data_IF_932816514420
#
_entry.id   IF_932816514420
#
_cell.length_a   1.000
_cell.length_b   1.000
_cell.length_c   1.000
_cell.angle_alpha   90.00
_cell.angle_beta   90.00
_cell.angle_gamma   90.00
#
_symmetry.space_group_name_H-M   'P 1'
#
loop_
_entity.id
_entity.type
_entity.pdbx_description
1 polymer ?
#
# COMPACT_ATOMS: atom_id res chain seq x y z
N UNK A 1 27.36 -33.07 43.44
CA UNK A 1 28.07 -33.80 42.40
C UNK A 1 28.41 -33.00 41.13
N UNK A 2 29.61 -32.68 40.78
CA UNK A 2 29.97 -31.80 39.62
C UNK A 2 30.96 -32.66 38.57
N UNK A 3 30.70 -32.27 37.60
CA UNK A 3 31.86 -32.56 36.62
C UNK A 3 30.96 -31.41 35.28
N UNK A 4 31.93 -30.16 34.81
CA UNK A 4 33.26 -30.00 34.55
C UNK A 4 33.83 -30.88 33.57
N UNK A 5 33.94 -30.43 31.97
CA UNK A 5 34.67 -31.10 31.17
C UNK A 5 35.12 -29.65 30.41
N UNK A 6 36.43 -29.86 30.45
CA UNK A 6 37.64 -28.57 30.06
C UNK A 6 38.50 -29.15 29.03
N UNK A 7 38.40 -28.71 28.01
CA UNK A 7 39.83 -29.05 27.16
C UNK A 7 40.71 -27.59 26.25
N UNK A 8 41.66 -27.36 26.33
CA UNK A 8 42.53 -25.91 26.57
C UNK A 8 42.91 -25.47 25.13
N UNK A 9 43.61 -24.20 25.61
CA UNK A 9 44.35 -23.37 24.70
C UNK A 9 45.52 -23.41 24.76
N UNK A 10 46.08 -22.62 23.55
CA UNK A 10 47.33 -21.74 23.00
C UNK A 10 48.22 -22.93 22.09
N UNK A 11 48.56 -22.13 20.90
CA UNK A 11 50.06 -21.64 20.90
C UNK A 11 50.15 -20.45 19.78
N UNK A 12 50.45 -19.69 20.10
CA UNK A 12 51.01 -18.46 19.55
C UNK A 12 51.64 -18.25 18.08
N UNK A 13 51.40 -16.71 18.13
CA UNK A 13 52.18 -16.61 17.01
C UNK A 13 53.79 -16.52 17.02
N UNK A 14 54.66 -15.58 15.30
CA UNK A 14 54.70 -13.94 15.63
C UNK A 14 55.08 -13.49 14.13
N UNK A 15 54.66 -12.31 13.80
CA UNK A 15 55.36 -11.21 13.20
C UNK A 15 56.36 -11.38 11.27
N UNK A 16 56.10 -10.86 10.88
CA UNK A 16 56.70 -9.35 10.17
C UNK A 16 56.54 -8.93 8.90
N UNK A 17 56.40 -7.61 9.04
CA UNK A 17 57.12 -6.81 7.81
C UNK A 17 56.46 -6.05 6.81
N UNK A 18 55.85 -4.84 6.50
CA UNK A 18 56.02 -4.18 5.34
C UNK A 18 57.35 -3.72 4.85
N UNK A 19 57.43 -3.46 3.69
CA UNK A 19 57.41 -1.57 3.43
C UNK A 19 56.77 -1.20 1.92
N UNK A 20 56.56 -0.17 2.13
CA UNK A 20 56.33 0.94 1.01
C UNK A 20 57.23 1.56 -0.01
N UNK A 21 56.44 2.30 -0.55
CA UNK A 21 57.07 3.44 -1.59
C UNK A 21 56.79 3.06 -3.09
N UNK A 22 57.03 4.11 -3.93
CA UNK A 22 57.07 5.28 -4.17
C UNK A 22 56.38 5.44 -5.85
N UNK A 23 55.78 6.77 -6.19
CA UNK A 23 55.73 7.75 -7.10
C UNK A 23 55.54 7.23 -8.39
N UNK A 24 54.42 8.78 -8.79
CA UNK A 24 54.86 9.19 -9.81
C UNK A 24 54.59 8.91 -11.29
N UNK A 25 53.72 10.13 -11.74
CA UNK A 25 53.70 10.76 -13.75
C UNK A 25 53.16 10.23 -14.29
N UNK A 26 51.96 10.91 -14.82
CA UNK A 26 51.75 10.77 -16.62
C UNK A 26 52.60 11.55 -17.27
N UNK A 27 52.37 11.33 -18.55
CA UNK A 27 51.92 11.98 -19.50
C UNK A 27 51.25 11.20 -20.76
N UNK A 28 50.84 11.59 -21.56
CA UNK A 28 49.62 11.34 -22.89
C UNK A 28 50.80 12.88 -24.08
N UNK A 29 50.56 12.78 -24.87
CA UNK A 29 50.11 12.38 -26.28
C UNK A 29 50.54 12.33 -27.36
N UNK A 30 50.07 11.23 -28.26
CA UNK A 30 49.71 11.65 -30.04
C UNK A 30 51.08 11.11 -30.77
N UNK A 31 50.83 11.41 -32.42
CA UNK A 31 49.72 10.25 -33.10
C UNK A 31 51.17 10.24 -34.42
N UNK A 32 50.50 8.82 -35.17
CA UNK A 32 50.70 9.03 -36.85
C UNK A 32 50.51 7.22 -36.63
N UNK A 33 50.05 7.12 -38.29
CA UNK A 33 49.69 7.37 -39.72
C UNK A 33 49.02 6.39 -39.87
N UNK A 34 47.87 5.94 -41.12
CA UNK A 34 47.75 5.01 -41.99
C UNK A 34 48.35 4.78 -43.01
N UNK A 35 48.64 4.07 -44.35
CA UNK A 35 47.41 3.60 -44.57
C UNK A 35 47.50 2.36 -45.25
N UNK A 36 46.68 1.68 -46.04
CA UNK A 36 46.58 0.42 -46.94
C UNK A 36 45.96 -0.73 -46.75
N UNK A 37 44.73 -0.88 -47.31
CA UNK A 37 44.46 -1.88 -48.07
C UNK A 37 44.70 -3.38 -48.08
N UNK A 38 43.98 -4.05 -47.71
CA UNK A 38 43.07 -5.40 -48.90
C UNK A 38 42.93 -6.76 -48.36
N UNK A 39 41.08 -6.71 -49.01
CA UNK A 39 40.32 -8.01 -49.19
C UNK A 39 40.04 -8.99 -48.39
N UNK A 40 39.13 -9.58 -47.58
CA UNK A 40 38.53 -10.23 -47.12
C UNK A 40 37.77 -10.85 -46.08
N UNK A 41 36.40 -10.35 -46.00
CA UNK A 41 35.46 -10.59 -44.85
C UNK A 41 34.65 -11.93 -45.45
N UNK A 42 35.12 -12.78 -44.59
CA UNK A 42 33.59 -13.95 -44.35
C UNK A 42 32.33 -13.02 -43.32
N UNK A 43 31.56 -13.60 -43.65
CA UNK A 43 30.11 -13.03 -42.89
C UNK A 43 30.21 -13.10 -41.48
N UNK A 44 29.73 -12.15 -40.71
CA UNK A 44 29.81 -12.09 -39.53
C UNK A 44 28.42 -12.85 -38.73
N UNK A 45 28.33 -13.27 -37.39
CA UNK A 45 27.55 -14.38 -37.11
C UNK A 45 26.18 -13.75 -36.63
N UNK A 46 25.17 -13.80 -36.50
CA UNK A 46 23.95 -13.58 -35.98
C UNK A 46 24.37 -13.22 -34.26
N UNK A 47 24.29 -11.85 -34.54
CA UNK A 47 24.17 -10.78 -33.01
C UNK A 47 22.99 -11.49 -31.95
N UNK A 48 23.16 -12.03 -31.07
CA UNK A 48 22.40 -12.02 -29.86
C UNK A 48 21.89 -10.43 -29.38
N UNK A 49 21.43 -9.79 -29.53
CA UNK A 49 21.26 -8.27 -29.08
C UNK A 49 20.16 -7.83 -28.51
N UNK A 50 19.39 -9.27 -27.78
CA UNK A 50 17.55 -8.73 -27.71
C UNK A 50 17.59 -8.57 -26.17
N UNK A 51 18.52 -9.17 -25.14
CA UNK A 51 18.55 -9.21 -23.79
C UNK A 51 18.58 -7.72 -22.82
N UNK A 52 19.88 -6.94 -23.53
CA UNK A 52 20.54 -6.14 -22.71
C UNK A 52 19.57 -4.45 -23.70
N UNK A 53 19.03 -4.62 -24.54
CA UNK A 53 18.15 -3.07 -24.80
C UNK A 53 16.29 -3.02 -23.79
N UNK A 54 15.83 -4.62 -23.13
CA UNK A 54 14.91 -4.51 -22.25
C UNK A 54 15.61 -4.23 -20.70
N UNK A 55 17.04 -4.15 -20.88
CA UNK A 55 17.64 -3.89 -19.37
C UNK A 55 17.67 -2.32 -19.01
N UNK A 56 18.12 -1.73 -20.39
CA UNK A 56 18.17 -0.11 -19.94
C UNK A 56 16.30 0.37 -19.75
N UNK A 57 15.97 -0.04 -20.71
CA UNK A 57 14.36 0.55 -20.49
C UNK A 57 13.71 0.95 -18.80
N UNK A 58 14.28 0.24 -18.27
CA UNK A 58 13.73 0.26 -16.55
C UNK A 58 14.51 1.68 -15.98
N UNK A 59 15.34 2.07 -16.16
CA UNK A 59 16.22 3.41 -15.68
C UNK A 59 15.44 4.40 -16.00
N UNK A 60 14.89 5.05 -17.02
CA UNK A 60 14.64 6.24 -17.23
C UNK A 60 13.13 6.39 -16.93
N UNK A 61 12.86 7.18 -15.63
CA UNK A 61 11.91 7.62 -15.25
C UNK A 61 10.97 8.52 -16.04
N UNK A 62 9.87 8.61 -16.45
CA UNK A 62 9.45 9.53 -17.09
C UNK A 62 9.45 10.03 -18.76
N UNK A 63 10.83 9.55 -19.28
CA UNK A 63 11.09 9.42 -20.75
C UNK A 63 11.49 8.20 -21.35
N UNK A 64 10.40 7.28 -21.16
CA UNK A 64 10.58 5.94 -21.54
C UNK A 64 9.96 5.86 -23.46
N UNK A 65 10.60 5.68 -24.50
CA UNK A 65 10.40 5.93 -25.79
C UNK A 65 9.26 5.06 -26.98
N UNK A 66 9.38 4.07 -25.77
CA UNK A 66 8.25 3.48 -25.99
C UNK A 66 7.46 2.83 -24.87
N UNK A 67 6.59 2.93 -24.35
CA UNK A 67 5.30 3.01 -23.40
C UNK A 67 4.40 1.91 -24.71
N UNK A 68 3.84 0.77 -24.09
CA UNK A 68 2.65 0.26 -25.32
C UNK A 68 1.58 0.19 -24.29
N UNK A 69 0.33 0.51 -25.12
CA UNK A 69 -1.16 0.29 -24.70
C UNK A 69 -1.56 -1.04 -24.28
N UNK A 70 -1.63 -1.38 -23.03
CA UNK A 70 -2.13 -2.45 -22.70
C UNK A 70 -3.24 -3.09 -23.30
N UNK A 71 -3.18 -4.45 -23.99
CA UNK A 71 -4.11 -5.13 -24.95
C UNK A 71 -4.84 -6.14 -23.83
N UNK A 72 -6.41 -5.65 -24.02
CA UNK A 72 -7.22 -6.60 -23.56
C UNK A 72 -7.14 -8.00 -23.77
N UNK A 73 -6.32 -8.52 -24.53
CA UNK A 73 -6.33 -9.94 -25.08
C UNK A 73 -5.57 -10.64 -24.29
N UNK A 74 -4.72 -10.03 -23.98
CA UNK A 74 -3.13 -10.86 -22.76
C UNK A 74 -3.76 -10.04 -21.74
N UNK A 75 -3.88 -8.65 -21.22
CA UNK A 75 -4.14 -8.23 -19.70
C UNK A 75 -4.83 -7.91 -18.92
N UNK A 76 -4.83 -8.13 -17.86
CA UNK A 76 -5.67 -7.67 -17.50
C UNK A 76 -5.70 -6.55 -16.25
N UNK A 77 -6.59 -5.98 -16.15
CA UNK A 77 -5.74 -4.50 -15.43
C UNK A 77 -7.11 -3.82 -14.34
N UNK A 78 -6.42 -3.68 -13.35
CA UNK A 78 -7.12 -3.39 -11.74
C UNK A 78 -7.10 -1.82 -11.98
N UNK A 79 -7.94 -1.02 -11.14
CA UNK A 79 -8.28 0.48 -11.35
C UNK A 79 -8.83 0.76 -10.33
N UNK A 80 -7.67 1.21 -9.08
CA UNK A 80 -8.30 0.99 -7.36
C UNK A 80 -8.62 2.26 -7.28
N UNK A 81 -9.88 2.23 -6.07
CA UNK A 81 -10.52 3.43 -5.64
C UNK A 81 -10.09 4.37 -5.30
N UNK A 82 -10.30 5.71 -5.34
CA UNK A 82 -9.51 6.75 -5.34
C UNK A 82 -10.26 8.33 -4.87
N UNK A 83 -9.68 9.51 -4.46
CA UNK A 83 -9.93 10.37 -3.86
C UNK A 83 -9.45 11.31 -4.09
N UNK A 84 -10.44 12.64 -5.20
CA UNK A 84 -9.63 14.10 -5.49
C UNK A 84 -9.88 14.61 -4.85
N UNK A 85 -8.51 15.64 -4.67
CA UNK A 85 -8.37 16.62 -3.78
C UNK A 85 -8.28 18.12 -4.70
N UNK A 86 -8.09 19.24 -3.89
CA UNK A 86 -7.98 20.42 -4.26
C UNK A 86 -6.19 20.70 -3.48
N UNK A 87 -5.69 20.95 -4.36
CA UNK A 87 -4.49 21.68 -3.25
C UNK A 87 -4.47 22.74 -2.74
N UNK A 88 -4.17 22.33 -1.31
CA UNK A 88 -4.28 23.95 -0.75
C UNK A 88 -2.34 24.27 -0.91
N UNK A 89 -2.37 25.59 -1.04
CA UNK A 89 -1.02 26.13 -1.21
C UNK A 89 -0.58 25.95 0.50
N UNK A 90 0.98 26.15 0.19
CA UNK A 90 1.47 26.10 1.61
C UNK A 90 1.57 27.58 2.45
N UNK A 91 1.34 27.87 3.44
CA UNK A 91 1.31 29.45 4.24
C UNK A 91 2.20 30.25 3.67
N UNK A 92 3.33 29.65 3.35
CA UNK A 92 4.83 30.26 3.07
C UNK A 92 4.63 31.06 1.91
N UNK A 93 3.94 30.63 0.57
CA UNK A 93 4.33 30.27 -0.64
C UNK A 93 3.66 32.26 -1.26
N UNK A 94 4.58 32.56 -2.04
CA UNK A 94 4.93 34.27 -1.94
C UNK A 94 3.54 34.58 -2.95
N UNK A 95 2.35 33.52 -3.31
CA UNK A 95 1.54 33.89 -4.29
C UNK A 95 0.26 34.42 -3.60
N UNK A 96 -0.30 35.67 -4.61
CA UNK A 96 -1.58 36.53 -4.19
C UNK A 96 -2.80 35.00 -4.17
N UNK A 97 -3.19 34.94 -3.31
CA UNK A 97 -4.19 33.71 -3.03
C UNK A 97 -5.57 34.51 -4.54
N UNK A 98 -5.31 33.27 -5.69
CA UNK A 98 -6.48 33.17 -6.29
C UNK A 98 -7.68 33.09 -5.81
N UNK A 99 -8.71 34.75 -6.03
CA UNK A 99 -10.32 33.59 -5.68
C UNK A 99 -10.91 32.42 -6.25
N UNK A 100 -10.06 31.86 -7.28
CA UNK A 100 -10.52 30.72 -7.66
C UNK A 100 -10.17 29.41 -7.04
N UNK A 101 -10.95 28.31 -6.36
CA UNK A 101 -10.06 27.26 -6.04
C UNK A 101 -9.45 26.35 -7.05
N UNK A 102 -8.45 25.96 -6.38
CA UNK A 102 -7.41 25.36 -7.12
C UNK A 102 -8.05 23.73 -8.09
N UNK A 103 -7.56 23.51 -8.86
CA UNK A 103 -8.26 22.48 -9.99
C UNK A 103 -7.92 21.40 -8.89
N UNK A 104 -8.94 20.16 -9.15
CA UNK A 104 -9.03 19.02 -8.64
C UNK A 104 -7.76 17.83 -9.19
N UNK A 105 -7.43 17.34 -8.38
CA UNK A 105 -6.36 16.46 -8.37
C UNK A 105 -6.89 15.22 -8.18
N UNK A 106 -6.66 14.13 -8.91
CA UNK A 106 -6.51 12.68 -7.90
C UNK A 106 -5.30 11.61 -8.63
N UNK A 107 -5.13 11.01 -7.55
CA UNK A 107 -4.20 9.78 -8.00
C UNK A 107 -4.58 9.17 -8.08
N UNK A 108 -3.95 8.70 -9.65
CA UNK A 108 -4.85 7.36 -10.33
C UNK A 108 -4.14 6.37 -10.12
N UNK A 109 -4.30 4.72 -9.57
CA UNK A 109 -3.54 3.62 -9.12
C UNK A 109 -4.24 2.53 -10.11
N UNK A 110 -3.60 2.32 -10.99
CA UNK A 110 -4.16 0.91 -11.27
C UNK A 110 -2.80 -0.25 -11.95
N UNK A 111 -2.88 -1.18 -11.87
CA UNK A 111 -2.59 -2.44 -11.62
C UNK A 111 -2.55 -2.85 -13.01
N UNK A 112 -1.12 -3.20 -13.96
CA UNK A 112 -1.16 -4.01 -15.20
C UNK A 112 -0.67 -5.80 -14.92
N UNK A 113 -1.81 -6.32 -15.36
CA UNK A 113 -1.42 -8.25 -14.50
C UNK A 113 -1.38 -9.01 -16.32
N UNK A 114 -1.28 -10.00 -16.78
CA UNK A 114 -0.51 -11.13 -17.75
C UNK A 114 -2.22 -11.83 -17.33
N UNK A 115 -3.27 -11.85 -18.35
CA UNK A 115 -3.95 -13.10 -17.95
C UNK A 115 -3.88 -14.57 -18.55
N UNK A 116 -2.62 -14.67 -19.24
CA UNK A 116 -1.89 -16.15 -18.93
C UNK A 116 -0.65 -16.48 -18.03
N UNK A 117 -0.32 -15.14 -17.27
CA UNK A 117 0.94 -15.72 -16.37
C UNK A 117 0.76 -16.37 -15.55
N UNK A 118 -0.40 -17.64 -15.63
CA UNK A 118 -0.77 -18.80 -14.42
C UNK A 118 0.36 -19.66 -14.25
N UNK A 119 1.33 -18.95 -13.27
CA UNK A 119 2.08 -20.07 -12.60
C UNK A 119 1.07 -21.38 -12.23
N UNK A 120 1.43 -22.44 -11.82
CA UNK A 120 0.63 -23.90 -11.50
C UNK A 120 0.50 -23.42 -10.08
N UNK A 121 -0.51 -22.97 -9.79
CA UNK A 121 -0.99 -22.31 -8.85
C UNK A 121 -1.12 -23.57 -7.47
N UNK A 122 -1.58 -24.83 -8.53
CA UNK A 122 -1.70 -25.74 -7.51
C UNK A 122 -0.77 -26.18 -6.24
N UNK A 123 0.96 -25.83 -6.88
CA UNK A 123 1.69 -25.80 -5.80
C UNK A 123 1.87 -24.72 -4.56
N UNK A 124 1.43 -23.47 -4.93
CA UNK A 124 1.69 -22.66 -4.10
C UNK A 124 0.37 -22.77 -2.85
N UNK A 125 -1.16 -23.24 -3.66
CA UNK A 125 -2.55 -23.83 -3.16
C UNK A 125 -1.36 -24.65 -1.65
N UNK A 126 -1.47 -25.93 -2.47
CA UNK A 126 -0.37 -26.65 -1.57
C UNK A 126 0.58 -26.47 -0.35
N UNK A 127 0.94 -25.77 -0.73
CA UNK A 127 2.05 -24.90 0.09
C UNK A 127 1.19 -24.24 1.29
N UNK A 128 0.67 -23.28 1.16
CA UNK A 128 -0.22 -22.76 1.65
C UNK A 128 -0.99 -23.99 3.01
N UNK A 129 -1.52 -24.63 1.99
CA UNK A 129 -2.58 -25.78 2.70
C UNK A 129 -1.98 -26.37 3.87
N UNK A 130 -0.60 -26.95 3.12
CA UNK A 130 0.37 -27.67 4.05
C UNK A 130 0.58 -26.56 5.88
N UNK A 131 1.34 -25.26 5.09
CA UNK A 131 1.69 -24.46 5.98
C UNK A 131 0.54 -24.36 7.30
N UNK A 132 -0.76 -24.20 6.98
CA UNK A 132 -2.00 -23.93 7.73
C UNK A 132 -2.56 -25.74 8.12
N UNK A 133 -2.08 -26.85 7.95
CA UNK A 133 -2.02 -28.01 8.48
C UNK A 133 -3.49 -28.51 7.82
N UNK A 134 -3.65 -28.34 6.77
CA UNK A 134 -4.85 -28.52 6.09
C UNK A 134 -5.15 -30.25 5.00
N UNK A 135 -3.35 -30.42 5.27
CA UNK A 135 -3.11 -31.74 4.68
C UNK A 135 -2.86 -32.96 5.76
N UNK A 136 -3.15 -32.68 7.09
CA UNK A 136 -2.74 -33.48 8.19
C UNK A 136 -4.35 -34.41 8.64
N UNK A 137 -5.48 -33.50 8.07
CA UNK A 137 -6.59 -33.81 8.63
C UNK A 137 -7.06 -34.53 7.61
N UNK A 138 -7.55 -35.45 7.14
CA UNK A 138 -8.33 -36.10 6.29
C UNK A 138 -9.15 -35.58 5.13
N UNK A 139 -9.02 -34.77 4.50
CA UNK A 139 -9.98 -34.48 3.43
C UNK A 139 -10.51 -33.05 3.72
N UNK A 140 -10.14 -32.22 4.67
CA UNK A 140 -11.05 -31.37 5.85
C UNK A 140 -11.03 -29.91 5.03
N UNK A 141 -10.32 -29.45 4.04
CA UNK A 141 -10.54 -28.47 2.86
C UNK A 141 -11.84 -28.41 1.60
N UNK A 142 -13.13 -28.54 2.36
CA UNK A 142 -14.45 -28.51 1.01
C UNK A 142 -13.55 -27.87 -0.42
N UNK A 143 -14.50 -28.51 -1.24
CA UNK A 143 -13.77 -27.82 -2.70
C UNK A 143 -13.91 -26.64 -2.64
N UNK A 144 -15.13 -25.84 -1.73
CA UNK A 144 -14.98 -24.29 -1.65
C UNK A 144 -14.42 -23.57 -0.83
N UNK A 145 -13.74 -24.20 0.00
CA UNK A 145 -12.31 -23.67 0.79
C UNK A 145 -10.94 -23.64 -0.36
N UNK A 146 -10.79 -24.90 -0.68
CA UNK A 146 -9.63 -25.02 -1.77
C UNK A 146 -9.76 -23.62 -3.44
N UNK A 147 -11.12 -24.02 -3.26
CA UNK A 147 -11.10 -22.39 -4.47
C UNK A 147 -10.99 -20.96 -4.01
N UNK A 148 -11.27 -21.13 -3.13
CA UNK A 148 -11.54 -19.64 -2.05
C UNK A 148 -9.35 -19.13 -2.32
N UNK A 149 -8.58 -20.77 -1.46
CA UNK A 149 -7.73 -20.48 -1.22
C UNK A 149 -6.89 -19.91 -3.02
N UNK A 150 -7.25 -20.87 -3.86
CA UNK A 150 -6.94 -19.99 -5.26
C UNK A 150 -7.66 -19.09 -5.78
N UNK A 151 -9.06 -18.25 -5.50
CA UNK A 151 -8.85 -17.30 -6.04
C UNK A 151 -8.01 -16.35 -5.44
N UNK A 152 -8.25 -16.50 -3.75
CA UNK A 152 -7.29 -15.13 -2.89
C UNK A 152 -5.82 -15.65 -3.18
N UNK A 153 -5.59 -16.42 -3.67
CA UNK A 153 -3.64 -16.50 -4.22
C UNK A 153 -3.28 -15.77 -5.57
N UNK A 154 -4.16 -16.56 -6.86
CA UNK A 154 -4.07 -16.17 -7.83
C UNK A 154 -3.85 -14.66 -8.17
N UNK A 155 -4.18 -13.89 -7.94
CA UNK A 155 -3.51 -12.10 -7.79
C UNK A 155 -2.17 -12.47 -7.19
N UNK A 156 -1.35 -13.22 -6.56
CA UNK A 156 -0.21 -12.94 -6.18
C UNK A 156 0.53 -13.84 -7.32
N UNK A 157 0.19 -14.65 -7.37
CA UNK A 157 1.04 -15.58 -9.05
C UNK A 157 0.43 -15.01 -10.01
N UNK A 158 0.18 -14.00 -10.84
CA UNK A 158 -0.50 -13.31 -11.63
C UNK A 158 1.03 -12.50 -11.98
N UNK A 159 1.56 -12.35 -13.27
CA UNK A 159 2.69 -12.09 -14.05
C UNK A 159 2.11 -10.54 -14.10
N UNK A 160 3.30 -9.47 -13.50
CA UNK A 160 2.95 -7.93 -13.63
C UNK A 160 3.77 -7.88 -14.86
N UNK A 161 2.79 -6.72 -15.93
CA UNK A 161 3.34 -6.02 -16.91
C UNK A 161 3.96 -5.01 -17.03
N UNK A 162 5.21 -4.71 -16.66
CA UNK A 162 5.66 -3.63 -16.43
C UNK A 162 5.99 -2.22 -18.50
N UNK A 163 5.66 -1.02 -18.15
CA UNK A 163 5.78 -0.21 -19.20
C UNK A 163 5.24 -0.43 -20.08
N UNK A 164 3.75 -0.76 -19.41
CA UNK A 164 2.62 -0.64 -20.22
C UNK A 164 1.93 0.76 -19.73
N UNK A 165 0.66 1.14 -20.87
CA UNK A 165 -0.01 2.61 -20.54
C UNK A 165 -1.57 2.33 -20.55
N UNK A 166 -2.27 3.01 -19.58
CA UNK A 166 -3.88 2.65 -20.00
C UNK A 166 -4.12 4.55 -20.44
N UNK A 167 -5.40 4.30 -20.56
CA UNK A 167 -6.14 5.66 -20.68
C UNK A 167 -7.78 5.33 -19.63
N UNK A 168 -7.82 6.04 -18.95
CA UNK A 168 -9.22 5.91 -18.13
C UNK A 168 -9.78 7.06 -18.63
N UNK A 169 -11.28 6.89 -18.79
CA UNK A 169 -12.40 7.62 -18.98
C UNK A 169 -13.36 7.84 -17.94
N UNK A 170 -13.34 9.20 -17.67
CA UNK A 170 -14.31 10.29 -16.49
C UNK A 170 -15.49 10.72 -17.55
N UNK A 171 -17.01 10.47 -16.96
CA UNK A 171 -17.85 10.75 -16.91
C UNK A 171 -18.18 11.87 -16.41
N UNK A 172 -18.06 13.42 -16.65
CA UNK A 172 -18.31 14.84 -15.80
C UNK A 172 -19.45 15.10 -16.58
N UNK A 173 -20.01 15.94 -16.29
CA UNK A 173 -20.78 16.94 -16.47
C UNK A 173 -21.53 16.83 -17.70
N UNK A 174 -22.07 15.49 -18.31
CA UNK A 174 -22.59 14.92 -19.24
C UNK A 174 -21.33 15.33 -20.86
N UNK A 175 -19.95 15.12 -20.34
CA UNK A 175 -18.73 15.11 -21.24
C UNK A 175 -17.71 13.79 -20.77
N UNK A 176 -17.42 12.89 -21.68
CA UNK A 176 -16.21 12.08 -21.40
C UNK A 176 -15.18 12.46 -21.64
N UNK A 177 -14.30 12.92 -20.68
CA UNK A 177 -13.11 13.20 -20.93
C UNK A 177 -11.89 11.70 -20.70
N UNK A 178 -10.68 12.22 -20.81
CA UNK A 178 -9.78 10.81 -21.27
C UNK A 178 -8.56 11.35 -20.82
N UNK A 179 -7.90 10.26 -20.18
CA UNK A 179 -6.66 10.54 -19.21
C UNK A 179 -5.48 9.20 -19.32
N UNK A 180 -4.59 9.52 -20.24
CA UNK A 180 -3.86 8.93 -20.25
C UNK A 180 -2.81 8.66 -19.33
N UNK A 181 -2.60 7.51 -18.86
CA UNK A 181 -1.75 7.20 -17.39
C UNK A 181 -0.86 6.20 -17.51
N UNK A 182 0.51 6.37 -16.63
CA UNK A 182 1.79 5.37 -17.45
C UNK A 182 2.54 5.94 -18.01
N UNK A 183 3.83 5.39 -18.03
CA UNK A 183 3.91 3.60 -18.06
C UNK A 183 3.64 2.90 -16.72
N UNK A 184 3.40 1.51 -16.30
CA UNK A 184 3.41 1.12 -15.18
C UNK A 184 4.82 0.62 -15.13
N UNK A 185 5.16 0.96 -13.76
CA UNK A 185 6.54 0.70 -12.98
C UNK A 185 7.21 -1.29 -13.41
N UNK A 186 8.26 -1.31 -12.90
CA UNK A 186 8.85 -2.97 -12.94
C UNK A 186 7.73 -3.77 -12.31
N UNK A 187 6.74 -3.68 -11.23
CA UNK A 187 5.75 -4.12 -10.01
C UNK A 187 4.61 -3.95 -11.63
N UNK A 188 4.37 -3.33 -12.56
CA UNK A 188 3.38 -3.52 -13.27
C UNK A 188 2.05 -2.29 -12.56
N UNK A 189 2.91 -1.62 -11.77
CA UNK A 189 1.76 -0.58 -10.94
C UNK A 189 2.06 0.90 -11.96
N UNK A 190 0.64 1.37 -12.26
CA UNK A 190 0.43 2.95 -12.47
C UNK A 190 0.81 3.60 -11.27
N UNK A 191 0.65 4.58 -10.75
CA UNK A 191 0.58 5.45 -9.69
C UNK A 191 0.85 6.68 -9.94
N UNK A 192 -0.12 7.62 -10.86
CA UNK A 192 -0.15 8.81 -11.26
C UNK A 192 -1.31 10.19 -10.62
N UNK A 193 -0.25 11.20 -10.59
CA UNK A 193 -1.49 12.74 -10.42
C UNK A 193 -2.10 13.07 -11.28
N UNK A 194 -3.09 12.85 -11.77
CA UNK A 194 -4.05 13.36 -12.35
C UNK A 194 -5.02 15.02 -12.47
N UNK A 195 -4.53 15.84 -12.96
CA UNK A 195 -5.41 17.24 -12.78
C UNK A 195 -6.55 17.14 -13.68
N UNK A 196 -8.14 16.65 -13.00
CA UNK A 196 -9.41 16.67 -13.64
C UNK A 196 -9.89 17.88 -14.16
N UNK A 197 -10.29 18.01 -15.17
CA UNK A 197 -11.58 19.05 -15.48
C UNK A 197 -12.83 19.45 -14.85
N UNK A 198 -12.90 19.05 -13.92
CA UNK A 198 -13.82 19.08 -13.28
C UNK A 198 -14.85 20.13 -12.15
N UNK A 199 -14.35 21.43 -13.36
CA UNK A 199 -15.18 22.80 -12.47
C UNK A 199 -16.74 22.64 -11.48
N UNK A 200 -17.05 21.98 -12.20
CA UNK A 200 -18.86 22.09 -11.00
C UNK A 200 -18.75 21.05 -10.72
N UNK A 201 -18.13 20.08 -10.07
CA UNK A 201 -18.60 18.70 -8.93
C UNK A 201 -18.01 19.44 -7.42
N UNK A 202 -19.07 19.03 -6.66
CA UNK A 202 -19.31 19.40 -5.91
C UNK A 202 -18.53 18.58 -4.51
N UNK A 203 -18.34 19.00 -3.38
CA UNK A 203 -17.43 17.93 -2.32
C UNK A 203 -18.88 16.96 -2.19
N UNK A 204 -18.51 15.52 -1.64
CA UNK A 204 -18.67 14.63 -1.49
C UNK A 204 -19.36 13.84 -2.75
N UNK A 205 -19.49 14.56 -3.99
CA UNK A 205 -19.42 13.72 -5.35
C UNK A 205 -18.86 12.15 -5.55
N UNK A 206 -19.37 11.51 -6.04
CA UNK A 206 -18.90 10.33 -6.77
C UNK A 206 -18.98 9.48 -8.20
N UNK A 207 -17.93 9.50 -8.58
CA UNK A 207 -17.75 9.08 -10.09
C UNK A 207 -17.51 8.25 -10.39
N UNK A 208 -17.81 7.37 -11.65
CA UNK A 208 -17.03 6.34 -11.85
C UNK A 208 -16.27 6.03 -13.00
N UNK A 209 -15.08 6.50 -12.71
CA UNK A 209 -14.02 6.59 -14.07
C UNK A 209 -14.01 4.94 -14.43
N UNK A 210 -13.53 4.85 -16.05
CA UNK A 210 -12.83 3.27 -16.25
C UNK A 210 -12.22 3.58 -17.47
N UNK A 211 -11.85 2.61 -17.51
CA UNK A 211 -10.85 2.07 -18.99
C UNK A 211 -11.49 1.06 -20.07
N UNK A 212 -11.98 1.53 -21.11
CA UNK A 212 -13.14 1.03 -21.51
C UNK A 212 -12.94 0.06 -22.17
N UNK A 213 -12.26 -0.06 -22.83
CA UNK A 213 -11.44 -0.99 -24.11
C UNK A 213 -11.09 -2.94 -22.83
N UNK A 214 -11.07 -2.37 -21.78
CA UNK A 214 -11.61 -3.74 -20.50
C UNK A 214 -12.84 -3.65 -19.98
N UNK A 215 -13.52 -4.85 -20.19
CA UNK A 215 -14.79 -5.18 -19.82
C UNK A 215 -14.80 -5.80 -18.50
N UNK A 216 -13.54 -6.31 -17.80
CA UNK A 216 -13.86 -6.14 -16.48
C UNK A 216 -14.25 -4.86 -15.03
N UNK A 217 -14.39 -5.96 -14.31
CA UNK A 217 -15.57 -4.45 -13.45
C UNK A 217 -14.24 -4.13 -12.63
N UNK A 218 -12.64 -4.85 -12.17
CA UNK A 218 -11.80 -4.63 -12.11
C UNK A 218 -11.47 -3.04 -12.91
N UNK A 219 -11.86 -2.97 -13.84
CA UNK A 219 -11.62 -1.59 -14.96
C UNK A 219 -12.05 -0.76 -14.39
N UNK A 220 -12.79 -0.73 -13.44
CA UNK A 220 -13.72 0.87 -13.23
C UNK A 220 -13.50 0.60 -11.31
N UNK A 221 -13.73 1.89 -11.06
CA UNK A 221 -12.83 2.30 -9.76
C UNK A 221 -14.31 3.78 -9.60
N UNK A 222 -14.71 3.59 -8.24
CA UNK A 222 -14.81 5.08 -7.84
C UNK A 222 -13.59 6.53 -7.37
N UNK A 223 -14.07 7.64 -7.61
CA UNK A 223 -13.39 8.75 -7.15
C UNK A 223 -14.37 9.59 -6.38
N UNK A 224 -13.78 9.47 -5.40
CA UNK A 224 -14.85 10.82 -4.20
C UNK A 224 -13.76 11.47 -4.24
N UNK A 225 -14.61 12.88 -4.60
CA UNK A 225 -14.12 14.30 -4.44
C UNK A 225 -14.55 14.91 -2.79
N UNK A 226 -13.33 15.61 -2.39
CA UNK A 226 -13.46 15.90 -1.41
C UNK A 226 -13.01 17.46 -1.31
N UNK A 227 -13.18 18.33 -0.67
CA UNK A 227 -13.10 19.67 -0.55
C UNK A 227 -11.52 19.76 0.68
N UNK A 228 -11.09 20.73 0.57
CA UNK A 228 -9.52 20.61 1.43
C UNK A 228 -10.55 21.06 2.79
N UNK A 229 -11.48 21.39 3.37
CA UNK A 229 -12.02 21.24 4.88
C UNK A 229 -13.00 20.17 4.56
N UNK A 230 -13.17 20.04 5.87
CA UNK A 230 -14.03 18.84 6.58
C UNK A 230 -12.86 17.77 7.31
N UNK A 231 -14.42 16.60 7.57
CA UNK A 231 -13.54 15.88 8.82
C UNK A 231 -12.72 14.62 7.57
N UNK A 232 -12.10 14.01 8.27
CA UNK A 232 -10.92 12.68 7.13
C UNK A 232 -11.11 11.75 8.76
N UNK A 233 -10.98 10.34 8.09
CA UNK A 233 -11.48 9.21 8.76
C UNK A 233 -10.47 7.92 8.34
N UNK A 234 -8.97 8.06 9.07
CA UNK A 234 -8.25 6.87 8.69
C UNK A 234 -8.45 5.81 9.50
N UNK A 235 -8.74 5.04 8.92
CA UNK A 235 -9.03 3.67 9.55
C UNK A 235 -7.72 2.24 9.20
N UNK A 236 -7.35 1.73 10.23
CA UNK A 236 -6.99 0.96 10.12
C UNK A 236 -7.97 -0.64 9.79
N UNK A 237 -7.63 -1.33 9.11
CA UNK A 237 -8.44 -2.90 8.32
C UNK A 237 -8.05 -4.43 9.54
N UNK A 238 -6.47 -4.42 9.62
CA UNK A 238 -6.85 -5.71 10.46
C UNK A 238 -6.64 -6.16 11.59
N UNK A 239 -7.94 -6.54 12.41
CA UNK A 239 -8.07 -6.35 13.98
C UNK A 239 -8.73 -5.22 14.19
N UNK A 240 -8.69 -3.98 13.49
CA UNK A 240 -9.60 -2.93 13.78
C UNK A 240 -11.14 -3.33 13.38
N UNK A 241 -11.23 -3.61 12.20
CA UNK A 241 -12.24 -3.38 11.66
C UNK A 241 -12.80 -5.05 10.63
N UNK A 242 -11.46 -5.82 10.45
CA UNK A 242 -11.63 -6.99 10.15
C UNK A 242 -11.63 -8.11 11.01
N UNK A 243 -11.74 -9.14 11.07
CA UNK A 243 -11.41 -10.18 12.24
C UNK A 243 -10.09 -10.98 11.76
N UNK A 244 -8.99 -10.83 12.39
CA UNK A 244 -7.63 -11.64 12.13
C UNK A 244 -7.67 -12.61 12.74
N UNK A 245 -7.50 -11.34 14.65
CA UNK A 245 -7.12 -12.35 16.02
C UNK A 245 -6.33 -13.33 16.11
N UNK A 246 -5.21 -13.48 15.38
CA UNK A 246 -4.03 -14.17 15.49
C UNK A 246 -2.59 -13.08 15.27
N UNK A 247 -1.48 -13.39 15.43
CA UNK A 247 -0.21 -12.75 15.75
C UNK A 247 0.63 -13.63 15.22
N UNK A 248 0.34 -15.52 14.80
CA UNK A 248 0.94 -16.45 13.98
C UNK A 248 0.39 -15.85 12.77
N UNK A 249 2.05 -16.21 12.36
CA UNK A 249 1.99 -16.11 10.28
C UNK A 249 0.79 -17.28 10.00
N UNK A 250 0.77 -18.77 10.53
CA UNK A 250 0.02 -19.61 9.93
C UNK A 250 -1.77 -19.11 10.63
N UNK A 251 -2.36 -18.25 10.87
CA UNK A 251 -3.51 -18.18 11.39
C UNK A 251 -3.17 -16.70 10.17
N UNK A 252 -2.42 -15.61 10.07
CA UNK A 252 -3.04 -14.93 9.43
C UNK A 252 -2.87 -15.38 7.81
N UNK A 253 -2.27 -16.43 7.45
CA UNK A 253 -2.48 -17.40 6.33
C UNK A 253 -4.29 -17.66 6.25
N UNK A 254 -4.50 -18.68 7.24
CA UNK A 254 -5.69 -18.85 7.61
C UNK A 254 -6.54 -18.15 7.00
N UNK A 255 -6.60 -16.98 8.11
CA UNK A 255 -7.59 -15.90 7.73
C UNK A 255 -8.11 -15.05 6.39
N UNK A 256 -6.95 -15.25 5.76
CA UNK A 256 -6.45 -13.97 4.58
C UNK A 256 -6.89 -15.20 3.66
N UNK A 257 -6.67 -16.62 3.40
CA UNK A 257 -6.71 -17.41 2.11
C UNK A 257 -8.15 -18.46 2.51
N UNK A 258 -8.29 -18.78 3.60
CA UNK A 258 -8.92 -20.09 3.85
C UNK A 258 -10.95 -19.31 4.51
N UNK A 259 -10.67 -18.60 4.99
CA UNK A 259 -11.58 -18.41 5.53
C UNK A 259 -12.55 -16.82 5.08
N UNK A 260 -13.87 -16.54 5.46
CA UNK A 260 -14.92 -15.42 4.91
C UNK A 260 -14.09 -14.67 6.18
N UNK A 261 -14.06 -13.06 5.69
CA UNK A 261 -14.14 -12.28 5.94
C UNK A 261 -15.07 -12.18 6.97
N UNK A 262 -14.80 -11.90 8.40
CA UNK A 262 -15.90 -11.23 9.16
C UNK A 262 -15.62 -9.71 10.01
N UNK A 263 -16.53 -9.09 9.94
CA UNK A 263 -16.46 -7.64 10.81
C UNK A 263 -15.77 -7.76 12.39
N UNK A 264 -15.48 -6.99 12.59
CA UNK A 264 -15.22 -7.17 13.97
C UNK A 264 -16.87 -6.33 14.53
N UNK A 265 -17.35 -7.15 15.52
CA UNK A 265 -19.19 -7.00 16.00
C UNK A 265 -18.97 -5.28 16.82
N UNK A 266 -20.24 -4.72 15.98
CA UNK A 266 -20.22 -2.72 16.20
C UNK A 266 -19.48 -2.02 15.65
N UNK A 267 -18.45 -2.60 15.00
CA UNK A 267 -17.61 -1.81 14.08
C UNK A 267 -18.66 -1.22 12.56
N UNK A 268 -19.40 -2.25 12.22
CA UNK A 268 -20.15 -1.73 11.05
C UNK A 268 -21.39 -0.40 11.28
N UNK A 269 -21.53 -0.75 13.00
CA UNK A 269 -22.64 0.20 13.07
C UNK A 269 -22.04 1.34 13.53
N UNK A 270 -20.71 1.35 14.32
CA UNK A 270 -20.25 2.58 14.48
C UNK A 270 -19.57 3.68 13.37
N UNK A 271 -19.36 2.89 12.54
CA UNK A 271 -18.71 3.30 11.38
C UNK A 271 -19.79 3.88 10.68
N UNK A 272 -21.04 3.38 10.62
CA UNK A 272 -21.96 4.75 10.18
C UNK A 272 -22.54 5.42 11.12
N UNK A 273 -22.35 5.24 12.26
CA UNK A 273 -22.50 6.75 13.11
C UNK A 273 -21.72 7.65 13.05
N UNK A 274 -20.31 7.35 12.72
CA UNK A 274 -19.06 8.07 12.63
C UNK A 274 -19.39 9.10 10.90
N UNK A 275 -20.16 8.43 9.91
CA UNK A 275 -20.57 8.68 8.80
C UNK A 275 -21.87 9.77 8.95
N UNK A 276 -22.44 9.46 9.62
CA UNK A 276 -23.69 10.28 9.50
C UNK A 276 -23.46 11.80 11.00
N UNK A 277 -22.35 11.57 11.30
CA UNK A 277 -21.98 12.41 12.96
C UNK A 277 -21.09 13.77 11.82
N UNK A 278 -20.01 13.21 11.43
CA UNK A 278 -18.86 13.96 10.46
C UNK A 278 -19.01 14.45 9.61
N UNK A 279 -20.00 13.24 8.50
CA UNK A 279 -19.49 13.11 6.74
C UNK A 279 -17.99 13.07 6.83
N UNK A 280 -17.52 12.05 6.94
CA UNK A 280 -16.11 12.31 6.62
C UNK A 280 -15.93 11.54 5.33
N UNK A 281 -14.50 12.29 5.22
CA UNK A 281 -13.42 11.25 3.71
C UNK A 281 -12.82 9.93 4.05
N UNK A 282 -13.25 8.71 3.96
CA UNK A 282 -12.84 7.33 4.58
C UNK A 282 -11.47 7.16 3.39
N UNK A 283 -10.79 6.96 4.42
CA UNK A 283 -9.69 6.10 4.25
C UNK A 283 -9.24 4.82 4.83
N UNK A 284 -8.89 3.59 4.35
CA UNK A 284 -8.56 2.43 4.74
C UNK A 284 -6.86 2.32 3.81
N UNK A 285 -6.40 2.06 5.30
CA UNK A 285 -4.82 1.84 5.77
C UNK A 285 -4.17 0.60 6.10
N UNK A 286 -4.81 -0.54 5.28
CA UNK A 286 -3.75 -1.39 5.81
C UNK A 286 -2.59 -2.11 5.07
N UNK A 287 -1.24 -2.31 6.07
CA UNK A 287 0.19 -3.29 5.21
C UNK A 287 -0.23 -4.08 4.83
N UNK A 288 -1.26 -4.92 4.54
CA UNK A 288 -1.07 -5.73 3.47
C UNK A 288 -0.91 -5.57 2.07
N UNK A 289 -0.68 -6.49 1.62
CA UNK A 289 0.40 -6.10 0.12
C UNK A 289 -1.18 -5.88 -1.12
N UNK A 290 -0.60 -5.71 -1.83
CA UNK A 290 -1.90 -4.80 -2.95
C UNK A 290 -2.46 -5.76 -3.49
N UNK A 291 -2.20 -7.22 -3.55
CA UNK A 291 -2.62 -7.98 -4.04
C UNK A 291 -4.00 -8.81 -3.97
N UNK A 292 -4.41 -8.03 -2.58
CA UNK A 292 -5.19 -8.18 -1.70
C UNK A 292 -6.25 -7.20 -1.91
N UNK A 293 -6.03 -6.32 -2.89
CA UNK A 293 -7.23 -5.34 -3.33
C UNK A 293 -8.56 -5.57 -3.33
N UNK A 294 -8.34 -6.93 -4.35
CA UNK A 294 -10.20 -7.23 -4.65
C UNK A 294 -10.93 -7.70 -3.70
N UNK A 295 -10.05 -8.67 -2.46
CA UNK A 295 -10.37 -9.54 -1.08
C UNK A 295 -11.11 -8.53 -0.37
N UNK A 296 -10.11 -7.28 -0.25
CA UNK A 296 -10.19 -6.15 1.00
C UNK A 296 -11.03 -5.36 0.67
N UNK A 297 -11.59 -4.69 -0.77
CA UNK A 297 -12.31 -4.17 -1.52
C UNK A 297 -13.66 -4.52 -1.61
N UNK A 298 -13.60 -5.74 -1.62
CA UNK A 298 -14.86 -6.34 -1.58
C UNK A 298 -15.16 -6.80 0.04
N UNK A 299 -14.52 -6.96 0.94
CA UNK A 299 -15.04 -6.71 2.35
C UNK A 299 -15.50 -5.55 2.41
N UNK A 300 -14.39 -4.27 2.59
CA UNK A 300 -15.09 -2.75 2.62
C UNK A 300 -16.30 -2.51 2.07
N UNK A 301 -16.93 -3.09 0.77
CA UNK A 301 -18.04 -2.52 0.20
C UNK A 301 -19.17 -3.07 1.02
N UNK A 302 -18.89 -4.18 1.73
CA UNK A 302 -20.15 -4.98 1.94
C UNK A 302 -20.58 -4.28 3.43
N UNK A 303 -19.96 -3.99 4.00
CA UNK A 303 -19.59 -3.51 5.30
C UNK A 303 -19.63 -2.29 5.85
N UNK A 304 -18.61 -1.36 4.93
CA UNK A 304 -18.08 0.22 5.61
C UNK A 304 -18.44 0.89 4.66
N UNK A 305 -18.66 2.38 5.15
CA UNK A 305 -18.74 3.64 4.25
C UNK A 305 -17.43 3.03 2.81
N UNK A 306 -17.93 3.57 1.75
CA UNK A 306 -17.13 3.87 1.14
C UNK A 306 -15.98 4.51 0.95
N UNK A 307 -14.46 4.56 0.45
CA UNK A 307 -13.79 5.15 0.54
C UNK A 307 -12.06 4.85 -0.01
N UNK A 308 -11.32 5.06 0.30
CA UNK A 308 -9.72 4.83 -0.58
C UNK A 308 -9.38 3.94 0.25
N UNK A 309 -8.81 3.00 -0.27
CA UNK A 309 -8.27 2.07 -0.28
C UNK A 309 -6.73 1.70 -0.27
N UNK A 310 -5.59 1.67 0.54
CA UNK A 310 -4.32 2.24 0.17
C UNK A 310 -3.39 1.20 1.35
N UNK A 311 -2.97 0.26 -0.09
CA UNK A 311 -2.36 -0.98 0.32
C UNK A 311 -1.14 -0.95 0.31
N UNK A 312 -0.25 -2.05 0.62
CA UNK A 312 1.31 -1.95 0.54
C UNK A 312 1.92 -2.73 -0.73
N UNK A 313 2.92 -1.59 -1.32
CA UNK A 313 3.43 -1.84 -2.81
C UNK A 313 4.92 -2.66 -2.38
N UNK A 314 4.29 -3.87 -2.28
CA UNK A 314 5.62 -5.10 -1.57
C UNK A 314 5.87 -6.55 -3.38
N UNK A 315 6.63 -6.64 -3.38
CA UNK A 315 7.06 -7.73 -4.04
C UNK A 315 7.67 -8.87 -3.25
N UNK A 316 6.99 -10.04 -3.01
CA UNK A 316 7.77 -11.07 -2.79
C UNK A 316 7.75 -12.21 -4.12
N UNK A 317 8.82 -13.49 -3.53
CA UNK A 317 8.78 -14.40 -4.17
C UNK A 317 8.59 -16.09 -3.82
N UNK A 318 8.25 -15.93 -2.85
CA UNK A 318 7.73 -17.18 -1.95
C UNK A 318 7.06 -16.79 -0.38
N UNK A 319 6.82 -17.69 0.14
CA UNK A 319 5.87 -17.77 1.34
C UNK A 319 6.03 -17.03 2.43
N UNK A 320 7.38 -17.07 2.72
CA UNK A 320 8.56 -16.15 3.81
C UNK A 320 8.26 -14.82 3.81
N UNK A 321 8.66 -14.36 2.44
CA UNK A 321 8.46 -13.35 1.71
C UNK A 321 6.94 -12.17 1.55
N UNK A 322 5.94 -13.38 1.23
CA UNK A 322 4.34 -12.61 1.76
C UNK A 322 4.51 -12.56 3.13
N UNK A 323 4.97 -13.77 4.15
CA UNK A 323 4.42 -13.47 5.72
C UNK A 323 4.92 -12.11 6.06
N UNK A 324 6.43 -11.85 5.71
CA UNK A 324 6.97 -10.91 6.35
C UNK A 324 6.62 -8.95 5.43
N UNK A 325 5.87 -9.58 4.47
CA UNK A 325 5.46 -8.37 3.93
C UNK A 325 3.70 -7.67 4.62
N UNK A 326 3.18 -8.53 5.42
CA UNK A 326 2.38 -8.74 6.50
C UNK A 326 2.80 -7.31 7.69
N UNK A 327 4.25 -8.38 8.17
CA UNK A 327 4.23 -7.63 9.42
C UNK A 327 5.33 -6.81 9.79
N UNK A 328 6.48 -6.77 8.64
CA UNK A 328 7.65 -5.75 8.59
C UNK A 328 7.66 -4.34 8.68
N UNK A 329 8.40 -3.22 8.89
CA UNK A 329 8.07 -2.12 9.47
C UNK A 329 6.71 -1.51 9.02
N UNK A 330 5.52 -1.59 9.67
CA UNK A 330 4.61 -1.38 9.62
C UNK A 330 4.21 -0.02 9.75
N UNK A 331 4.64 0.22 11.05
CA UNK A 331 5.05 1.66 11.52
C UNK A 331 4.99 2.74 10.32
N UNK A 332 6.53 2.73 9.96
CA UNK A 332 7.13 3.25 9.07
C UNK A 332 6.35 3.58 8.03
N UNK A 333 5.51 2.49 7.12
CA UNK A 333 4.55 2.19 6.25
C UNK A 333 3.50 3.20 6.36
N UNK A 334 2.76 2.88 7.52
CA UNK A 334 1.85 4.19 7.97
C UNK A 334 1.98 5.22 7.81
N UNK A 335 3.67 5.62 8.64
CA UNK A 335 3.48 6.99 8.69
C UNK A 335 3.78 7.50 7.39
N UNK A 336 4.80 7.12 6.21
CA UNK A 336 4.77 7.31 5.15
C UNK A 336 3.43 7.79 4.15
N UNK A 337 2.36 6.35 4.45
CA UNK A 337 1.10 6.95 3.95
C UNK A 337 0.43 8.16 4.26
N UNK A 338 0.34 8.05 5.92
CA UNK A 338 -0.44 9.22 6.43
C UNK A 338 -0.03 10.57 5.93
N UNK A 339 1.44 10.61 6.04
CA UNK A 339 1.95 11.50 5.87
C UNK A 339 1.88 12.00 3.95
N UNK A 340 1.54 11.34 3.10
CA UNK A 340 1.07 11.26 1.64
C UNK A 340 -0.52 12.16 1.99
N UNK A 341 -1.32 11.37 2.35
CA UNK A 341 -2.85 11.62 3.14
C UNK A 341 -2.92 13.12 3.44
N UNK A 342 -1.97 13.17 4.66
CA UNK A 342 -1.62 14.70 4.95
C UNK A 342 -1.47 15.95 3.40
N UNK A 343 -0.53 15.32 2.95
CA UNK A 343 -0.47 16.21 1.63
C UNK A 343 -1.35 16.69 0.62
N UNK A 344 -1.86 15.70 0.72
CA UNK A 344 -3.35 16.37 0.16
C UNK A 344 -4.37 16.49 0.97
N UNK A 345 -4.30 16.74 1.70
CA UNK A 345 -5.80 17.04 2.89
C UNK A 345 -4.91 17.49 4.41
N UNK A 346 -4.37 18.51 4.20
CA UNK A 346 -3.82 19.54 4.79
C UNK A 346 -4.53 20.31 6.32
N UNK A 347 -5.91 20.43 5.70
CA UNK A 347 -6.13 21.04 6.40
C UNK A 347 -7.97 20.17 7.42
N UNK A 348 -7.50 18.95 6.68
CA UNK A 348 -8.98 18.22 7.05
C UNK A 348 -8.58 17.92 8.30
N UNK A 349 -9.64 17.91 9.46
CA UNK A 349 -9.38 16.95 10.40
C UNK A 349 -9.58 15.86 10.66
N UNK A 350 -8.52 14.92 11.15
CA UNK A 350 -8.54 13.72 11.26
C UNK A 350 -8.45 13.09 12.48
N UNK A 351 -9.80 11.55 12.42
CA UNK A 351 -9.90 11.00 13.29
C UNK A 351 -9.13 9.35 12.62
N UNK A 352 -8.52 8.91 13.91
CA UNK A 352 -7.53 7.74 13.33
C UNK A 352 -8.43 6.82 14.34
N UNK A 353 -8.71 5.30 13.75
CA UNK A 353 -8.61 4.43 14.32
C UNK A 353 -8.17 3.30 13.76
N UNK A 354 -7.60 2.66 14.88
CA UNK A 354 -6.56 1.19 14.37
C UNK A 354 -6.45 0.25 16.09
N UNK A 355 -5.69 -0.48 15.77
CA UNK A 355 -5.74 -1.46 16.59
C UNK A 355 -4.96 -1.85 18.08
N UNK A 356 -4.80 -2.58 18.52
CA UNK A 356 -3.71 -2.91 19.54
C UNK A 356 -2.67 -4.00 19.11
N UNK A 357 -3.20 -4.45 18.35
CA UNK A 357 -1.73 -5.61 17.92
C UNK A 357 -0.65 -5.40 17.03
N UNK A 358 -0.84 -4.43 16.18
CA UNK A 358 -0.06 -3.99 15.25
C UNK A 358 0.60 -2.34 15.92
N UNK A 359 0.95 -1.53 15.22
CA UNK A 359 2.11 -0.34 15.64
C UNK A 359 1.21 0.56 15.32
N UNK A 360 -0.18 1.19 15.35
CA UNK A 360 -1.14 1.72 15.19
C UNK A 360 -1.22 3.12 15.79
N UNK A 361 -1.07 2.80 17.52
CA UNK A 361 -1.08 3.64 18.52
C UNK A 361 0.73 4.49 18.38
N UNK A 362 1.72 4.31 18.24
CA UNK A 362 2.96 4.60 17.68
C UNK A 362 3.08 5.47 16.67
N UNK A 363 2.37 4.64 15.21
CA UNK A 363 2.53 5.56 14.20
C UNK A 363 1.50 6.57 14.10
N UNK A 364 0.13 6.65 14.78
CA UNK A 364 -0.61 7.84 15.12
C UNK A 364 0.15 8.47 15.86
N UNK A 365 0.54 8.64 17.03
CA UNK A 365 1.51 9.38 18.11
C UNK A 365 2.52 10.35 17.19
N UNK A 366 3.00 9.18 16.22
CA UNK A 366 4.48 9.61 15.61
C UNK A 366 3.57 10.94 14.95
N UNK A 367 2.79 10.50 13.62
CA UNK A 367 2.06 11.51 12.96
C UNK A 367 1.47 12.77 13.83
N UNK A 368 0.68 12.71 15.00
CA UNK A 368 0.13 13.77 16.14
C UNK A 368 1.65 14.45 16.46
N UNK A 369 3.06 14.10 16.84
CA UNK A 369 3.86 14.74 17.47
C UNK A 369 4.05 15.51 15.75
N UNK A 370 4.27 14.80 14.38
CA UNK A 370 4.58 16.01 13.25
C UNK A 370 3.83 16.82 13.23
N UNK A 371 2.91 16.60 13.13
CA UNK A 371 1.41 17.28 12.78
C UNK A 371 0.08 17.65 13.91
N UNK A 372 0.65 18.31 15.15
CA UNK A 372 -0.66 18.44 15.99
C UNK A 372 -2.11 18.71 15.94
N UNK A 373 -2.23 19.99 15.10
CA UNK A 373 -3.29 20.37 14.45
C UNK A 373 -4.02 19.69 13.62
N UNK A 374 -3.59 18.63 13.18
CA UNK A 374 -4.27 17.58 11.82
C UNK A 374 -4.60 16.23 12.22
N UNK A 375 -4.19 15.91 13.20
CA UNK A 375 -5.04 14.78 14.24
C UNK A 375 -5.49 15.11 15.63
N UNK A 376 -6.89 15.17 15.19
CA UNK A 376 -8.09 15.69 16.63
C UNK A 376 -8.23 14.56 17.42
N UNK A 377 -8.14 13.01 16.73
CA UNK A 377 -9.00 12.12 17.50
C UNK A 377 -8.05 11.25 17.36
N UNK A 378 -7.35 10.03 18.36
CA UNK A 378 -7.23 9.02 18.10
C UNK A 378 -7.97 7.77 18.70
N UNK A 379 -8.68 6.97 18.40
CA UNK A 379 -9.32 5.77 18.65
C UNK A 379 -8.64 3.85 18.49
N UNK A 380 -8.03 3.52 19.97
CA UNK A 380 -7.45 2.21 19.83
C UNK A 380 -8.22 1.55 20.16
N UNK A 381 -8.73 -0.01 19.63
CA UNK A 381 -9.27 -0.77 19.63
C UNK A 381 -8.36 -1.94 20.34
N UNK A 382 -8.44 -2.02 21.51
CA UNK A 382 -7.50 -3.21 22.64
C UNK A 382 -8.44 -4.23 22.44
N UNK A 383 -7.29 -5.05 21.48
CA UNK A 383 -7.60 -6.44 21.13
C UNK A 383 -7.75 -7.45 22.28
N UNK A 384 -8.79 -8.33 22.79
CA UNK A 384 -8.73 -9.02 23.60
C UNK A 384 -8.77 -10.18 23.22
N UNK A 385 -8.65 -11.37 23.97
CA UNK A 385 -8.96 -13.34 23.71
C UNK A 385 -7.89 -13.81 22.04
N UNK A 386 -6.35 -12.77 22.26
CA UNK A 386 -5.94 -13.41 21.44
C UNK A 386 -4.34 -13.76 22.19
N UNK A 387 -3.47 -14.73 21.86
CA UNK A 387 -2.48 -15.28 22.41
C UNK A 387 -1.12 -14.38 22.65
N UNK A 388 -0.13 -14.10 23.27
CA UNK A 388 0.41 -12.97 23.40
C UNK A 388 0.39 -11.74 23.37
N UNK A 389 -1.05 -10.93 23.36
CA UNK A 389 -1.51 -9.69 23.51
C UNK A 389 -0.87 -8.90 24.91
N UNK A 390 -0.19 -9.72 26.14
CA UNK A 390 0.12 -9.04 27.46
C UNK A 390 1.42 -7.87 27.50
N UNK A 391 2.15 -8.13 26.56
CA UNK A 391 2.76 -7.30 26.31
C UNK A 391 2.00 -5.86 25.04
N UNK A 392 1.58 -6.36 24.30
CA UNK A 392 0.63 -5.73 23.39
C UNK A 392 -0.08 -4.46 23.98
N UNK A 393 -1.53 -4.98 25.13
CA UNK A 393 -1.93 -4.57 25.81
C UNK A 393 -1.32 -3.91 26.98
N UNK A 394 -0.48 -3.56 27.40
CA UNK A 394 0.33 -3.18 28.41
C UNK A 394 -0.09 -1.43 28.79
N UNK A 395 -0.98 -1.14 29.79
CA UNK A 395 -1.17 0.44 29.53
C UNK A 395 0.41 1.07 29.83
N UNK A 396 1.65 0.50 30.14
CA UNK A 396 3.06 1.14 29.80
C UNK A 396 3.07 1.37 28.62
N UNK A 397 2.55 0.43 27.39
CA UNK A 397 2.99 0.89 26.24
C UNK A 397 2.15 1.94 25.60
N UNK A 398 0.92 1.56 25.84
CA UNK A 398 -0.12 3.09 25.58
C UNK A 398 0.39 4.36 25.50
N UNK A 399 1.15 4.63 27.41
CA UNK A 399 1.55 5.90 27.90
C UNK A 399 2.41 6.37 27.36
N UNK A 400 3.71 5.13 27.02
CA UNK A 400 4.87 5.44 26.66
C UNK A 400 4.17 6.26 24.88
N UNK A 401 3.38 5.32 24.36
CA UNK A 401 2.91 5.53 22.78
C UNK A 401 2.61 6.96 22.70
N UNK A 402 2.03 7.95 23.59
CA UNK A 402 0.77 8.64 23.96
C UNK A 402 1.77 9.74 24.58
N UNK A 403 3.03 9.45 25.21
CA UNK A 403 3.66 10.38 25.75
C UNK A 403 3.51 11.61 25.12
N UNK A 404 3.40 12.89 25.96
CA UNK A 404 2.81 14.12 25.83
C UNK A 404 1.73 14.61 25.07
N UNK A 405 1.22 13.63 24.77
CA UNK A 405 -0.14 13.92 23.72
C UNK A 405 -1.14 14.36 24.93
N UNK A 406 -2.37 15.01 24.78
CA UNK A 406 -3.14 15.24 25.27
C UNK A 406 -4.43 14.25 25.54
N UNK A 407 -4.76 13.94 26.79
CA UNK A 407 -5.20 12.51 26.84
C UNK A 407 -6.68 13.10 26.58
N UNK A 408 -7.35 13.88 26.12
CA UNK A 408 -8.52 14.31 24.78
C UNK A 408 -8.45 13.74 23.38
N UNK A 409 -7.02 14.12 23.47
CA UNK A 409 -6.80 13.09 21.58
C UNK A 409 -7.10 11.88 21.55
N UNK A 410 -7.05 11.28 22.43
CA UNK A 410 -6.58 9.47 22.24
C UNK A 410 -7.33 8.63 23.08
N UNK A 411 -8.12 7.74 23.03
CA UNK A 411 -8.51 6.42 23.65
C UNK A 411 -8.36 5.15 23.12
N UNK A 412 -8.51 4.41 24.37
CA UNK A 412 -8.26 3.23 23.80
C UNK A 412 -9.79 2.63 24.53
N UNK A 413 -10.30 1.66 23.40
CA UNK A 413 -11.72 0.65 23.76
C UNK A 413 -11.60 -0.66 23.34
N UNK A 414 -12.66 -1.50 23.88
CA UNK A 414 -13.08 -3.02 23.83
C UNK A 414 -14.22 -2.90 22.59
N UNK A 415 -15.38 -2.21 23.23
CA UNK A 415 -16.56 -2.33 22.73
C UNK A 415 -16.68 -0.85 21.96
N UNK A 416 -16.91 -0.83 20.91
CA UNK A 416 -17.31 0.40 19.45
C UNK A 416 -18.53 0.73 20.10
N UNK A 417 -19.39 0.92 20.88
CA UNK A 417 -20.51 1.43 21.60
C UNK A 417 -19.74 3.01 22.36
N UNK A 418 -18.69 2.62 23.28
CA UNK A 418 -17.51 3.41 24.42
C UNK A 418 -17.48 4.47 23.43
N UNK A 419 -17.16 4.69 22.05
CA UNK A 419 -17.24 5.70 21.16
C UNK A 419 -18.04 6.71 20.87
N UNK A 420 -19.54 6.10 20.90
CA UNK A 420 -20.39 7.30 20.36
C UNK A 420 -20.22 8.38 21.06
N UNK A 421 -19.97 8.69 22.56
CA UNK A 421 -20.21 10.20 23.27
C UNK A 421 -19.55 10.75 22.54
N UNK A 422 -17.88 9.84 22.07
CA UNK A 422 -16.68 10.25 22.01
C UNK A 422 -16.76 10.96 20.68
N UNK A 423 -17.21 10.55 19.40
CA UNK A 423 -17.56 10.95 17.97
C UNK A 423 -19.13 12.24 18.35
N UNK A 424 -19.60 11.81 18.94
CA UNK A 424 -20.92 13.18 19.16
C UNK A 424 -20.10 15.02 19.62
N UNK A 425 -19.41 14.54 20.64
CA UNK A 425 -18.92 15.41 20.74
C UNK A 425 -17.78 16.51 19.84
N UNK A 426 -16.91 15.48 19.23
CA UNK A 426 -16.28 15.81 18.13
C UNK A 426 -17.01 16.54 16.30
N UNK A 427 -18.12 15.71 16.56
CA UNK A 427 -19.56 16.65 16.07
C UNK A 427 -19.81 17.71 16.15
N UNK A 428 -19.96 17.89 17.57
CA UNK A 428 -20.54 19.16 18.14
C UNK A 428 -19.59 20.41 18.00
N UNK A 429 -18.17 20.41 18.53
CA UNK A 429 -17.37 21.55 18.15
C UNK A 429 -17.63 21.75 16.57
N UNK A 430 -17.55 21.38 15.84
CA UNK A 430 -17.66 21.84 14.11
C UNK A 430 -19.03 22.70 14.12
N UNK A 431 -19.90 22.58 14.79
CA UNK A 431 -20.95 23.30 15.02
C UNK A 431 -21.11 24.70 15.99
N UNK A 432 -19.80 24.82 16.26
CA UNK A 432 -20.07 26.05 17.25
C UNK A 432 -19.12 27.14 16.66
N UNK A 433 -18.09 26.32 15.30
CA UNK A 433 -17.32 27.31 14.74
C UNK A 433 -17.56 27.80 13.55
#
# INVERSE_FOLDING_TARGET
MVHNLKLPADYLAPDAKHPQDDSGVSPSPSPSASPEDAEGRPSPPERRGSSFMKFVAGILGSKNPISQPADPKVNSVWLLDNTAYQAVPEPEAPEQPSDQPAPWQAEFVACILEKEGRKDAGKFVASIADYIGLDGESGAADQETRKRIEDRVQPFLDRVSPGMNVTVELDIDGSTQSYPIGPADRNGIISQIVQLDAPHIQDGAIVQPRISQFKDNMACMKTHFAAPSGWLVVSDIDDTIKRTMTMEPTGILRTTFTEEPVPIPGMPEFYHHVHAELNPTWFYLSASPYNLYPFLHNFLHHHYPTGTLILRDYSWMDIDGLIKSFTERTQEYKTERMEKIRHWFPQRRVLCVGDSTQKDPEAYAEMYRKYPSWIHAIAIRKVTNVGHMEDKNKDERFEEAFKDIPSEIWTVYEDPVELYDFVDQLGMEDQVL
#
